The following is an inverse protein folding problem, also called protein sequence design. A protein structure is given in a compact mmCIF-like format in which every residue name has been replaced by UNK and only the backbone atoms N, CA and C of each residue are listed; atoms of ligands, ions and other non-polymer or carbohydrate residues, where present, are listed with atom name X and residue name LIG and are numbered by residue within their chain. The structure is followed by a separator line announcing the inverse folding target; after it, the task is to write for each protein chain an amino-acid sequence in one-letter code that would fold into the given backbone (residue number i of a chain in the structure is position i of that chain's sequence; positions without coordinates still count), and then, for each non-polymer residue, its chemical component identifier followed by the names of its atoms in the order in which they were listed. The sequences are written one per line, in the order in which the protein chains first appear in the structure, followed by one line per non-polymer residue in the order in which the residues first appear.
data_IF_706524570472
#
_entry.id   IF_706524570472
#
_cell.length_a   1.000
_cell.length_b   1.000
_cell.length_c   1.000
_cell.angle_alpha   90.00
_cell.angle_beta   90.00
_cell.angle_gamma   90.00
#
_symmetry.space_group_name_H-M   'P 1'
#
loop_
_entity.id
_entity.type
_entity.pdbx_description
1 polymer ?
#
# COMPACT_ATOMS: atom_id res chain seq x y z
N UNK A 1 7.11 -1.32 -8.67
CA UNK A 1 6.50 -0.05 -8.59
C UNK A 1 7.44 1.71 -8.14
N UNK A 2 7.19 2.37 -9.13
CA UNK A 2 8.16 3.60 -8.93
C UNK A 2 8.45 3.91 -7.57
N UNK A 3 8.52 4.96 -7.17
CA UNK A 3 8.54 5.82 -5.84
C UNK A 3 7.75 6.74 -6.17
N UNK A 4 6.44 7.49 -5.94
CA UNK A 4 5.34 8.20 -6.04
C UNK A 4 4.74 7.95 -6.93
N UNK A 5 5.07 6.79 -7.88
CA UNK A 5 3.81 6.19 -8.62
C UNK A 5 2.50 5.81 -8.15
N UNK A 6 1.37 6.57 -9.03
CA UNK A 6 0.08 6.43 -8.69
C UNK A 6 -0.49 4.90 -8.84
N UNK A 7 -0.92 3.83 -8.11
CA UNK A 7 -1.41 2.22 -8.36
C UNK A 7 -2.03 2.40 -9.61
N UNK A 8 -3.02 3.15 -10.19
CA UNK A 8 -3.85 2.89 -11.60
C UNK A 8 -2.61 3.23 -12.56
N UNK A 9 -1.37 3.77 -12.48
CA UNK A 9 -0.18 3.78 -13.80
C UNK A 9 0.58 2.31 -13.50
N UNK A 10 0.63 1.70 -12.13
CA UNK A 10 1.42 0.76 -12.21
C UNK A 10 0.51 -0.72 -12.44
N UNK A 11 -0.67 -0.39 -12.32
CA UNK A 11 -1.92 -1.77 -13.00
C UNK A 11 -1.98 -1.42 -14.56
N UNK A 12 -1.81 0.30 -14.98
CA UNK A 12 -1.61 0.12 -16.31
C UNK A 12 -0.54 -0.81 -17.14
N UNK A 13 0.65 -0.39 -16.94
CA UNK A 13 1.85 -0.75 -16.72
C UNK A 13 1.90 -2.44 -16.83
N UNK A 14 1.52 -2.82 -15.82
CA UNK A 14 1.43 -4.54 -15.27
C UNK A 14 0.45 -5.37 -16.55
N UNK A 15 -0.38 -4.53 -16.90
CA UNK A 15 -1.66 -5.14 -17.60
C UNK A 15 -1.37 -5.10 -19.29
N UNK A 16 -0.32 -3.79 -19.85
CA UNK A 16 0.48 -3.73 -20.85
C UNK A 16 1.53 -4.81 -21.07
N UNK A 17 2.40 -5.27 -19.85
CA UNK A 17 3.15 -6.19 -20.10
C UNK A 17 2.72 -7.59 -20.08
N UNK A 18 1.51 -8.10 -19.45
CA UNK A 18 0.73 -9.36 -19.36
C UNK A 18 0.05 -9.75 -20.97
N UNK A 19 -0.50 -8.10 -21.48
CA UNK A 19 -0.41 -8.35 -22.90
C UNK A 19 0.35 -8.82 -23.86
N UNK A 20 1.38 -7.69 -23.28
CA UNK A 20 2.58 -8.20 -24.69
C UNK A 20 2.80 -9.74 -24.60
N UNK A 21 3.05 -10.07 -23.29
CA UNK A 21 3.48 -12.16 -23.40
C UNK A 21 2.15 -12.13 -23.30
N UNK A 22 1.40 -12.20 -23.38
CA UNK A 22 0.11 -12.80 -24.01
C UNK A 22 0.14 -13.28 -25.46
N UNK A 23 0.62 -12.24 -26.23
CA UNK A 23 0.87 -12.00 -27.45
C UNK A 23 1.79 -12.93 -28.13
N UNK A 24 2.71 -13.40 -26.98
CA UNK A 24 3.72 -14.43 -27.46
C UNK A 24 3.50 -16.21 -26.69
N UNK A 25 2.09 -16.39 -26.87
CA UNK A 25 1.84 -17.64 -26.07
C UNK A 25 1.65 -17.85 -24.57
N UNK A 26 2.50 -17.04 -24.16
CA UNK A 26 2.57 -17.27 -22.80
C UNK A 26 1.09 -17.41 -21.68
N UNK A 27 0.52 -18.48 -21.31
CA UNK A 27 -0.76 -18.42 -20.88
C UNK A 27 0.14 -18.35 -19.13
N UNK A 28 -1.23 -17.03 -18.45
CA UNK A 28 -0.92 -16.78 -16.99
C UNK A 28 -2.31 -17.47 -16.60
N UNK A 29 -2.15 -18.06 -15.38
CA UNK A 29 -2.88 -18.56 -14.30
C UNK A 29 -3.20 -17.57 -13.63
N UNK A 30 -5.10 -17.32 -12.64
CA UNK A 30 -4.91 -15.69 -11.92
C UNK A 30 -4.24 -15.64 -11.02
N UNK A 31 -3.81 -16.68 -10.14
CA UNK A 31 -3.12 -16.86 -9.12
C UNK A 31 -1.54 -16.62 -9.76
N UNK A 32 -1.05 -16.91 -10.62
CA UNK A 32 0.39 -16.12 -11.34
C UNK A 32 -0.11 -14.53 -11.43
N UNK A 33 -0.54 -14.26 -11.60
CA UNK A 33 -1.06 -12.83 -12.46
C UNK A 33 -1.34 -11.98 -10.86
N UNK A 34 -1.78 -12.43 -9.98
CA UNK A 34 -2.66 -11.96 -8.45
C UNK A 34 -1.14 -11.82 -8.00
N UNK A 35 -0.36 -12.96 -7.60
CA UNK A 35 1.06 -12.95 -7.30
C UNK A 35 1.99 -12.62 -7.16
N UNK A 36 2.44 -12.16 -8.75
CA UNK A 36 3.11 -11.52 -9.68
C UNK A 36 2.94 -9.45 -9.51
N UNK A 37 1.08 -9.44 -9.55
CA UNK A 37 1.21 -7.91 -8.88
C UNK A 37 1.26 -7.53 -7.73
N UNK A 38 0.94 -8.06 -6.78
CA UNK A 38 1.50 -8.05 -5.21
C UNK A 38 2.98 -7.93 -5.14
N UNK A 39 3.84 -8.88 -5.63
CA UNK A 39 5.22 -9.00 -5.46
C UNK A 39 5.74 -7.19 -5.96
N UNK A 40 5.01 -6.62 -7.31
CA UNK A 40 5.46 -5.56 -7.90
C UNK A 40 4.92 -4.19 -6.67
N UNK A 41 4.04 -4.32 -6.18
CA UNK A 41 4.37 -3.22 -5.48
C UNK A 41 5.03 -2.84 -4.25
N UNK A 42 5.33 -1.62 -3.82
CA UNK A 42 6.26 -1.04 -2.94
C UNK A 42 6.40 -1.29 -1.35
N UNK A 43 7.04 -1.08 -0.62
CA UNK A 43 7.22 -1.65 0.19
C UNK A 43 5.69 -0.89 1.72
N UNK A 44 5.24 0.08 1.11
CA UNK A 44 4.24 0.55 1.82
C UNK A 44 2.99 0.27 1.74
N UNK A 45 2.77 -0.96 1.01
CA UNK A 45 1.55 -1.74 0.37
C UNK A 45 2.04 -3.05 1.58
N UNK A 46 3.21 -3.05 1.93
CA UNK A 46 3.20 -4.68 2.39
C UNK A 46 2.15 -5.04 4.04
N UNK A 47 1.36 -4.12 4.78
CA UNK A 47 0.22 -4.48 5.72
C UNK A 47 -0.68 -4.82 4.54
N UNK A 48 -0.95 -4.61 3.19
CA UNK A 48 -2.27 -5.24 2.20
C UNK A 48 -1.47 -6.38 1.72
N UNK A 49 -0.57 -6.93 1.15
CA UNK A 49 0.29 -8.40 1.11
C UNK A 49 -0.23 -9.18 1.93
N UNK A 50 0.10 -8.63 3.51
CA UNK A 50 0.16 -9.31 4.58
C UNK A 50 -1.25 -9.70 4.69
N UNK A 51 -2.30 -9.04 4.53
CA UNK A 51 -3.75 -8.88 4.80
C UNK A 51 -4.32 -10.24 3.92
N UNK A 52 -3.44 -9.87 2.95
CA UNK A 52 -4.29 -10.45 1.39
C UNK A 52 -3.83 -12.34 1.77
N UNK A 53 -2.71 -12.55 1.93
CA UNK A 53 -2.23 -13.24 2.23
C UNK A 53 -2.71 -14.57 3.61
N UNK A 54 -2.90 -13.82 4.33
CA UNK A 54 -3.62 -14.33 5.52
C UNK A 54 -5.34 -14.41 5.79
N UNK A 55 -5.79 -13.76 4.97
CA UNK A 55 -7.49 -13.40 4.52
C UNK A 55 -8.24 -14.21 3.09
N UNK A 56 -7.54 -14.44 2.34
CA UNK A 56 -7.66 -14.73 0.83
C UNK A 56 -6.54 -15.72 0.64
N UNK A 57 -7.24 -16.75 -0.37
CA UNK A 57 -6.14 -17.48 -1.11
C UNK A 57 -5.43 -16.84 -2.28
N UNK A 58 -4.70 -16.44 -2.43
CA UNK A 58 -3.49 -15.91 -3.58
C UNK A 58 -4.34 -16.52 -4.97
N UNK A 59 -4.43 -17.69 -4.97
CA UNK A 59 -5.01 -18.89 -6.22
C UNK A 59 -6.04 -18.77 -6.63
N UNK A 60 -7.13 -18.61 -5.39
CA UNK A 60 -8.78 -18.16 -6.15
C UNK A 60 -8.91 -16.54 -5.73
N UNK A 61 -8.37 -15.81 -5.18
CA UNK A 61 -8.29 -14.15 -5.44
C UNK A 61 -8.38 -13.45 -6.83
N UNK A 62 -9.85 -12.87 -7.59
CA UNK A 62 -10.41 -12.29 -8.65
C UNK A 62 -9.33 -11.16 -8.68
N UNK A 63 -8.22 -11.71 -10.32
CA UNK A 63 -7.33 -9.86 -10.38
C UNK A 63 -8.37 -8.53 -10.33
N UNK A 64 -9.56 -8.90 -10.99
CA UNK A 64 -10.08 -7.26 -10.64
C UNK A 64 -10.50 -6.81 -9.48
N UNK A 65 -11.08 -7.57 -8.44
CA UNK A 65 -11.06 -7.78 -7.06
C UNK A 65 -9.82 -7.24 -6.43
N UNK A 66 -8.56 -7.65 -6.79
CA UNK A 66 -6.92 -7.15 -6.48
C UNK A 66 -7.29 -5.64 -6.75
N UNK A 67 -7.48 -5.53 -7.88
CA UNK A 67 -7.32 -4.27 -8.73
C UNK A 67 -8.25 -3.59 -7.40
N UNK A 68 -9.35 -3.20 -7.48
CA UNK A 68 -10.12 -2.60 -6.44
C UNK A 68 -10.09 -2.71 -5.08
N UNK A 69 -9.34 -3.49 -4.47
CA UNK A 69 -8.82 -3.22 -2.94
C UNK A 69 -8.00 -2.50 -3.04
N UNK A 70 -6.60 -2.32 -4.36
CA UNK A 70 -5.47 -1.68 -4.36
C UNK A 70 -5.95 -0.37 -4.48
N UNK A 71 -6.77 0.33 -5.60
CA UNK A 71 -7.53 1.60 -5.23
C UNK A 71 -8.14 1.93 -4.43
N UNK A 72 -8.71 1.36 -3.68
CA UNK A 72 -9.44 1.31 -2.65
C UNK A 72 -8.05 1.90 -1.23
N UNK A 73 -7.28 1.01 -1.01
CA UNK A 73 -6.37 0.90 -0.13
C UNK A 73 -5.75 2.47 -0.35
N UNK A 74 -5.40 2.57 -1.81
CA UNK A 74 -4.62 4.15 -1.91
C UNK A 74 -5.61 5.22 -1.44
N UNK A 75 -6.71 5.22 -1.64
CA UNK A 75 -7.70 6.11 -1.31
C UNK A 75 -7.68 6.69 0.05
N UNK A 76 -7.99 5.42 1.02
CA UNK A 76 -7.55 5.67 2.57
C UNK A 76 -6.74 6.03 2.42
N UNK A 77 -5.53 5.49 2.55
CA UNK A 77 -4.08 6.14 2.67
C UNK A 77 -4.08 7.82 2.10
N UNK A 78 -4.22 7.90 1.07
CA UNK A 78 -4.45 9.30 0.87
C UNK A 78 -5.53 10.47 1.90
N UNK A 79 -6.23 9.91 2.17
CA UNK A 79 -7.30 10.32 3.32
C UNK A 79 -6.86 10.33 4.50
N UNK A 80 -5.97 9.75 5.20
CA UNK A 80 -5.20 9.27 6.73
C UNK A 80 -4.29 10.57 6.18
N UNK A 81 -3.55 10.37 5.29
CA UNK A 81 -2.37 11.11 5.03
C UNK A 81 -2.73 13.22 4.96
N UNK A 82 -3.91 12.92 4.54
CA UNK A 82 -4.10 14.58 4.13
C UNK A 82 -4.63 14.75 6.16
N UNK A 83 -5.55 13.95 6.62
CA UNK A 83 -5.89 14.46 7.89
C UNK A 83 -4.73 14.39 8.75
N UNK A 84 -3.73 13.97 8.81
CA UNK A 84 -2.36 13.34 9.52
C UNK A 84 -1.69 15.19 9.21
N UNK A 85 -1.66 15.58 8.32
CA UNK A 85 -0.95 16.99 7.53
C UNK A 85 -2.23 18.11 8.27
N UNK A 86 -3.12 18.48 8.23
CA UNK A 86 -4.24 19.17 8.89
C UNK A 86 -3.96 19.42 10.29
N UNK A 87 -3.63 18.17 10.99
CA UNK A 87 -3.86 18.38 12.39
C UNK A 87 -1.59 18.48 13.00
N UNK A 88 -1.13 18.26 11.95
CA UNK A 88 0.10 19.28 12.19
C UNK A 88 0.74 20.25 11.63
N UNK A 89 0.10 20.79 11.23
CA UNK A 89 -0.09 22.75 10.76
C UNK A 89 -0.84 22.94 11.41
N UNK A 90 -1.37 22.95 12.51
CA UNK A 90 -1.94 23.76 13.72
C UNK A 90 -1.14 24.09 14.80
N UNK A 91 0.02 22.76 15.00
CA UNK A 91 0.90 23.11 15.56
C UNK A 91 2.06 23.60 15.43
N UNK A 92 2.00 24.93 15.07
CA UNK A 92 3.40 26.36 14.54
C UNK A 92 3.20 27.22 15.23
N UNK A 93 2.74 27.08 16.95
CA UNK A 93 4.06 28.41 17.45
C UNK A 93 4.97 27.87 17.57
N UNK A 94 5.98 29.16 18.19
CA UNK A 94 6.96 29.60 17.55
C UNK A 94 7.75 29.04 19.16
N UNK A 95 9.71 28.49 18.97
CA UNK A 95 9.92 27.86 20.40
C UNK A 95 10.29 29.16 21.38
N UNK A 96 10.20 28.47 22.73
CA UNK A 96 11.08 29.10 23.72
C UNK A 96 11.66 28.03 24.13
N UNK A 97 13.37 28.62 24.15
CA UNK A 97 14.47 27.91 24.90
C UNK A 97 14.75 27.01 25.77
N UNK A 98 15.08 26.11 26.27
CA UNK A 98 16.45 25.98 27.28
C UNK A 98 16.85 24.79 27.02
N UNK A 99 17.55 24.62 27.72
CA UNK A 99 19.09 23.70 27.19
C UNK A 99 19.13 22.37 27.67
N UNK A 100 20.17 21.53 26.90
CA UNK A 100 20.70 20.48 27.16
C UNK A 100 20.35 19.28 27.76
N UNK A 101 20.37 18.05 26.96
CA UNK A 101 20.93 16.85 27.04
C UNK A 101 21.35 16.07 25.57
N UNK A 102 22.32 15.56 25.61
CA UNK A 102 22.74 14.67 24.34
C UNK A 102 22.01 13.05 25.02
N UNK A 103 22.03 12.47 24.23
CA UNK A 103 21.49 10.63 23.85
C UNK A 103 20.36 10.40 22.67
N UNK A 104 20.52 10.59 21.45
CA UNK A 104 19.68 10.14 20.61
C UNK A 104 20.46 8.81 19.76
N UNK A 105 20.64 7.70 19.31
CA UNK A 105 20.61 6.57 18.83
C UNK A 105 19.67 7.26 17.17
N UNK A 106 20.79 6.55 15.91
CA UNK A 106 20.45 6.75 14.76
C UNK A 106 19.03 6.17 14.33
N UNK A 107 18.81 7.20 14.01
CA UNK A 107 17.06 6.89 13.18
C UNK A 107 17.11 5.65 11.99
N UNK A 108 15.76 5.12 11.61
CA UNK A 108 15.71 4.93 10.66
C UNK A 108 14.38 3.70 10.40
N UNK A 109 13.46 3.61 11.23
CA UNK A 109 11.92 3.07 10.52
C UNK A 109 10.94 3.63 11.36
N UNK A 110 10.19 4.58 11.09
CA UNK A 110 8.82 5.25 11.01
C UNK A 110 8.00 3.82 10.26
N UNK A 111 8.33 2.99 11.45
CA UNK A 111 7.09 2.25 10.90
C UNK A 111 5.52 2.25 11.57
N UNK A 112 5.01 2.76 10.49
CA UNK A 112 3.99 3.79 10.89
C UNK A 112 2.97 2.22 11.08
N UNK A 113 2.37 1.85 12.41
CA UNK A 113 1.93 1.00 12.99
C UNK A 113 0.61 1.66 12.27
N UNK A 114 0.01 0.99 11.51
CA UNK A 114 -1.04 1.06 10.86
C UNK A 114 -2.15 0.70 12.25
N UNK A 115 -3.02 1.77 12.57
CA UNK A 115 -4.02 1.84 13.77
C UNK A 115 -4.94 0.58 13.42
N UNK A 116 -5.39 -0.14 14.98
CA UNK A 116 -6.23 -0.90 14.81
C UNK A 116 -7.68 -0.87 14.12
N UNK A 117 -8.08 0.59 13.96
CA UNK A 117 -9.03 0.91 13.23
C UNK A 117 -9.22 0.84 11.48
N UNK A 118 -7.61 1.32 10.90
CA UNK A 118 -7.04 1.26 9.70
C UNK A 118 -7.09 -0.34 9.12
N UNK A 119 -6.71 -1.08 10.14
CA UNK A 119 -6.40 -2.90 9.88
C UNK A 119 -8.01 -3.44 9.92
N UNK A 120 -8.89 -2.72 10.66
CA UNK A 120 -10.16 -3.44 10.43
C UNK A 120 -11.40 -2.91 9.23
N UNK A 121 -10.93 -1.48 8.38
CA UNK A 121 -11.41 -1.30 7.18
C UNK A 121 -10.60 -1.71 6.13
N UNK A 122 -9.44 -2.31 6.41
CA UNK A 122 -8.64 -3.12 5.49
C UNK A 122 -9.34 -4.81 5.69
N UNK A 123 -9.45 -5.32 6.78
CA UNK A 123 -10.26 -6.12 6.67
C UNK A 123 -11.58 -6.69 6.47
N UNK A 124 -12.22 -5.45 6.22
CA UNK A 124 -13.57 -5.18 5.41
C UNK A 124 -13.71 -5.42 4.16
N UNK A 125 -12.24 -4.89 3.62
CA UNK A 125 -12.47 -4.37 2.05
C UNK A 125 -11.84 -6.03 1.66
N UNK A 126 -11.04 -6.67 2.23
CA UNK A 126 -10.51 -8.21 2.24
C UNK A 126 -11.33 -9.53 2.54
N UNK A 127 -12.75 -9.10 3.31
CA UNK A 127 -13.50 -10.34 3.64
C UNK A 127 -14.60 -10.00 2.42
N UNK A 128 -14.94 -8.54 1.56
CA UNK A 128 -15.80 -8.56 0.83
C UNK A 128 -16.27 -10.10 -0.49
#
# INVERSE_FOLDING_TARGET
MKQNEPIVDMITRFTDIINGLKGFDRKFTNGELVSKMLRSLSEDWNSLRMLIENIKDVNTYPLEELYGTLMTYELINAKTKKKTRKSKEEMKEPPKRQIALKLTNDEGSSNKNMSDEELDDLVLLVKK
#
